data_IF_311977078978
#
_entry.id   IF_311977078978
#
_cell.length_a   1.000
_cell.length_b   1.000
_cell.length_c   1.000
_cell.angle_alpha   90.00
_cell.angle_beta   90.00
_cell.angle_gamma   90.00
#
_symmetry.space_group_name_H-M   'P 1'
#
loop_
_entity.id
_entity.type
_entity.pdbx_description
1 polymer ?
#
# COMPACT_ATOMS: atom_id res chain seq x y z
N UNK A 1 4.83 -10.60 3.17
CA UNK A 1 3.80 -10.58 2.29
C UNK A 1 3.68 -9.98 0.87
N UNK A 2 3.18 -10.51 -0.27
CA UNK A 2 3.34 -9.75 -1.49
C UNK A 2 2.01 -9.42 -1.29
N UNK A 3 2.15 -7.57 -2.07
CA UNK A 3 0.60 -7.14 -2.34
C UNK A 3 0.86 -6.32 -3.40
N UNK A 4 0.20 -6.03 -4.12
CA UNK A 4 -0.06 -5.34 -5.18
C UNK A 4 -0.40 -3.25 -4.10
N UNK A 5 -1.20 -3.55 -3.17
CA UNK A 5 -1.78 -2.22 -2.67
C UNK A 5 -0.99 -2.33 -1.11
N UNK A 6 -0.49 -0.97 -0.73
CA UNK A 6 0.13 -0.88 0.70
C UNK A 6 -1.07 -1.26 1.47
N UNK A 7 -1.00 -1.95 2.53
CA UNK A 7 -1.64 -2.04 3.81
C UNK A 7 -1.17 -1.25 5.05
N UNK A 8 -2.23 -0.65 5.48
CA UNK A 8 -2.81 -0.41 6.70
C UNK A 8 -2.08 -0.42 8.05
N UNK A 9 -2.54 -1.85 8.28
CA UNK A 9 -2.58 -2.62 9.40
C UNK A 9 -1.33 -3.45 9.43
N UNK A 10 -0.08 -3.71 8.92
CA UNK A 10 0.64 -4.53 8.97
C UNK A 10 1.46 -4.94 9.85
N UNK A 11 1.57 -3.16 10.91
CA UNK A 11 1.98 -3.87 12.31
C UNK A 11 2.12 -4.29 12.93
N UNK A 12 0.59 -4.80 13.28
CA UNK A 12 -0.19 -6.09 14.16
C UNK A 12 -0.21 -7.02 13.31
N UNK A 13 -0.06 -7.46 12.42
CA UNK A 13 -0.28 -8.92 11.75
C UNK A 13 1.30 -9.96 11.63
N UNK A 14 2.27 -9.35 12.42
CA UNK A 14 3.36 -9.67 12.57
C UNK A 14 4.11 -9.97 11.16
N UNK A 15 3.63 -9.38 10.56
CA UNK A 15 4.54 -9.29 8.85
C UNK A 15 5.51 -8.85 9.42
N UNK A 16 7.18 -9.49 9.11
CA UNK A 16 8.50 -8.98 8.84
C UNK A 16 8.91 -8.70 7.60
N UNK A 17 8.47 -8.75 6.70
CA UNK A 17 8.99 -8.32 5.44
C UNK A 17 7.76 -7.86 4.68
N UNK A 18 7.79 -6.43 4.28
CA UNK A 18 6.79 -5.47 2.93
C UNK A 18 7.49 -5.54 1.81
N UNK A 19 6.62 -5.69 0.70
CA UNK A 19 7.28 -5.64 -0.56
C UNK A 19 5.91 -4.66 -1.04
N UNK A 20 6.34 -4.24 -2.12
CA UNK A 20 5.02 -3.16 -2.76
C UNK A 20 5.60 -2.23 -4.09
N UNK A 21 4.70 -2.14 -4.76
CA UNK A 21 4.96 -1.41 -6.35
C UNK A 21 4.22 0.15 -6.01
N UNK A 22 3.40 0.08 -5.44
CA UNK A 22 2.33 1.44 -5.91
C UNK A 22 1.94 2.10 -4.32
N UNK A 23 1.98 3.29 -4.29
CA UNK A 23 2.16 4.28 -2.97
C UNK A 23 1.09 4.07 -3.01
N UNK A 24 0.21 4.57 -1.16
CA UNK A 24 -0.93 5.04 -0.55
C UNK A 24 -2.03 5.95 -1.36
N UNK A 25 -1.02 7.04 -1.79
CA UNK A 25 -1.13 8.18 -1.99
C UNK A 25 -1.91 7.90 -3.86
N UNK A 26 -0.99 7.00 -4.60
CA UNK A 26 -1.24 6.97 -6.16
C UNK A 26 -2.61 5.56 -5.96
N UNK A 27 -2.69 5.06 -4.97
CA UNK A 27 -4.03 3.82 -4.83
C UNK A 27 -5.11 5.12 -4.40
N UNK A 28 -5.22 6.51 -3.56
CA UNK A 28 -5.92 7.35 -3.48
C UNK A 28 -6.53 7.77 -4.73
N UNK A 29 -5.58 8.26 -5.54
CA UNK A 29 -5.65 8.52 -6.67
C UNK A 29 -6.48 7.79 -7.68
N UNK A 30 -6.77 6.59 -7.67
CA UNK A 30 -7.37 5.47 -8.33
C UNK A 30 -8.38 5.23 -7.62
N UNK A 31 -8.44 4.93 -6.13
CA UNK A 31 -9.93 4.88 -5.50
C UNK A 31 -10.78 5.68 -5.51
N UNK A 32 -10.39 7.06 -5.34
CA UNK A 32 -11.08 8.32 -5.31
C UNK A 32 -12.19 7.97 -3.79
N UNK A 33 -12.99 8.38 -3.41
CA UNK A 33 -14.01 8.06 -2.48
C UNK A 33 -15.48 6.87 -2.68
N UNK A 34 -14.73 5.93 -3.29
CA UNK A 34 -15.02 4.60 -3.51
C UNK A 34 -15.51 3.92 -2.07
N UNK A 35 -16.69 4.16 -1.39
CA UNK A 35 -17.51 3.32 -0.12
C UNK A 35 -16.75 1.79 -0.04
N UNK A 36 -16.17 1.03 -1.20
CA UNK A 36 -15.64 -0.73 -0.59
C UNK A 36 -14.14 -0.21 -0.39
N UNK A 37 -13.36 0.83 -0.46
CA UNK A 37 -11.91 1.40 -0.13
C UNK A 37 -12.10 2.70 0.37
N UNK A 38 -12.02 3.40 2.04
CA UNK A 38 -12.03 4.33 1.70
C UNK A 38 -10.52 4.57 2.20
N UNK A 39 -9.86 4.77 1.58
CA UNK A 39 -8.30 4.71 1.15
C UNK A 39 -7.74 6.08 1.83
N UNK A 40 -6.96 5.23 2.64
CA UNK A 40 -5.75 6.50 3.57
C UNK A 40 -5.02 7.00 3.18
N UNK A 41 -4.65 7.76 3.29
CA UNK A 41 -2.75 8.64 2.68
C UNK A 41 -2.34 8.54 3.84
N UNK A 42 -2.06 7.62 4.58
CA UNK A 42 -0.73 7.40 5.62
C UNK A 42 0.42 6.56 5.30
N UNK A 43 1.63 6.76 5.07
CA UNK A 43 2.55 6.30 4.39
C UNK A 43 2.49 4.70 5.63
N UNK A 44 2.98 3.76 5.58
CA UNK A 44 2.82 2.73 6.44
C UNK A 44 4.08 2.88 7.45
N UNK A 45 5.44 3.27 6.54
CA UNK A 45 6.24 3.69 6.94
C UNK A 45 6.32 4.44 8.32
N UNK A 46 5.68 5.21 8.36
CA UNK A 46 5.24 6.47 9.27
C UNK A 46 4.57 5.61 10.81
N UNK A 47 3.93 4.27 10.21
CA UNK A 47 3.16 3.66 11.39
C UNK A 47 4.66 2.74 11.68
N UNK A 48 5.33 2.04 10.86
CA UNK A 48 6.72 1.54 10.97
C UNK A 48 7.40 1.94 11.90
N UNK A 49 7.66 3.65 11.73
CA UNK A 49 8.73 4.41 12.68
C UNK A 49 8.13 4.56 13.95
N UNK A 50 7.32 4.51 14.37
CA UNK A 50 6.61 4.79 15.70
C UNK A 50 6.32 3.10 16.29
N UNK A 51 7.15 1.85 15.73
CA UNK A 51 6.83 0.88 16.49
C UNK A 51 8.06 0.17 17.46
N UNK A 52 7.94 -0.94 17.65
CA UNK A 52 9.30 -1.59 17.80
C UNK A 52 9.52 -2.75 17.51
N UNK A 53 8.95 -2.77 16.16
CA UNK A 53 9.64 -4.25 15.31
C UNK A 53 10.56 -3.80 14.66
N UNK A 54 11.40 -4.50 14.12
CA UNK A 54 12.56 -4.67 12.72
C UNK A 54 11.51 -5.01 11.88
N UNK A 55 10.90 -4.52 10.85
CA UNK A 55 10.14 -4.61 10.13
C UNK A 55 10.84 -4.39 8.81
N UNK A 56 11.17 -4.72 7.71
CA UNK A 56 11.74 -4.41 6.32
C UNK A 56 10.75 -3.66 5.49
N UNK A 57 10.89 -2.77 4.77
CA UNK A 57 9.92 -2.22 3.71
C UNK A 57 11.00 -2.35 2.36
N UNK A 58 10.48 -2.91 1.70
CA UNK A 58 11.27 -3.02 0.19
C UNK A 58 10.30 -2.70 -1.06
N UNK A 59 10.82 -1.35 -1.60
CA UNK A 59 9.79 -0.49 -2.59
C UNK A 59 9.81 1.09 -2.34
N UNK A 60 8.54 1.83 -3.17
CA UNK A 60 8.11 1.33 -4.01
C UNK A 60 9.11 0.67 -5.74
N UNK A 61 8.21 -0.02 -5.90
CA UNK A 61 9.33 -0.35 -7.31
C UNK A 61 8.21 -0.22 -8.26
N UNK A 62 8.73 1.08 -8.77
CA UNK A 62 7.98 1.78 -9.73
C UNK A 62 8.10 1.26 -10.93
N UNK A 63 9.61 0.58 -11.31
CA UNK A 63 9.21 0.22 -12.60
C UNK A 63 7.74 -1.02 -13.29
N UNK A 64 7.16 -1.07 -12.00
CA UNK A 64 6.10 -1.91 -12.29
C UNK A 64 4.71 -1.38 -11.66
N UNK A 65 4.87 0.04 -11.88
CA UNK A 65 3.90 0.48 -11.24
C UNK A 65 2.90 0.94 -11.79
N UNK A 66 2.72 1.19 -13.04
CA UNK A 66 1.59 1.16 -14.05
C UNK A 66 1.43 -0.21 -14.38
N UNK A 67 1.64 -0.98 -14.57
CA UNK A 67 1.07 -2.59 -14.79
C UNK A 67 -0.05 -2.78 -13.52
N UNK A 68 0.53 -2.27 -12.24
CA UNK A 68 -0.45 -2.46 -11.42
C UNK A 68 -1.19 -1.84 -10.86
N UNK A 69 -1.29 -0.31 -11.30
CA UNK A 69 -2.44 0.33 -11.57
C UNK A 69 -3.32 0.34 -12.54
N UNK A 70 -3.02 -0.56 -13.86
CA UNK A 70 -3.93 -1.02 -14.60
C UNK A 70 -4.80 -2.07 -14.12
N UNK A 71 -4.46 -2.56 -13.24
CA UNK A 71 -5.67 -3.60 -12.51
C UNK A 71 -6.48 -3.29 -11.75
N UNK A 72 -6.61 -1.46 -11.26
CA UNK A 72 -7.13 -0.88 -10.33
C UNK A 72 -8.64 -0.03 -11.43
N UNK A 73 -7.84 -0.42 -12.76
CA UNK A 73 -8.98 0.30 -14.09
C UNK A 73 -10.40 -0.29 -14.01
N UNK A 74 -11.43 1.11 -13.43
CA UNK A 74 -12.92 0.09 -13.85
C UNK A 74 -13.30 -0.62 -12.54
N UNK A 75 -12.00 -0.68 -11.76
CA UNK A 75 -12.37 -1.67 -10.25
C UNK A 75 -13.27 -0.91 -9.28
N UNK A 76 -13.38 0.21 -9.61
CA UNK A 76 -13.78 1.24 -8.24
C UNK A 76 -14.96 1.79 -8.20
N UNK A 77 -15.29 1.84 -9.72
CA UNK A 77 -16.33 2.60 -9.71
C UNK A 77 -17.83 2.25 -9.17
#
# INVERSE_FOLDING_TARGET
MYTTAKPCAIYWSNVVTIVYSMTEKRLLELTGDAEQNPTFDLPCREVLARGQKDIVVIGPFTEIEDEVAAVHQGYWD
#
